data_IF_888009931754
#
_entry.id   IF_888009931754
#
_cell.length_a   1.000
_cell.length_b   1.000
_cell.length_c   1.000
_cell.angle_alpha   90.00
_cell.angle_beta   90.00
_cell.angle_gamma   90.00
#
_symmetry.space_group_name_H-M   'P 1'
#
loop_
_entity.id
_entity.type
_entity.pdbx_description
1 polymer ?
#
# COMPACT_ATOMS: atom_id res chain seq x y z
N UNK A 1 0.26 -6.36 48.81
CA UNK A 1 0.46 -5.54 49.39
C UNK A 1 -0.06 -4.63 48.69
N UNK A 2 -1.67 -4.28 48.38
CA UNK A 2 -2.82 -3.75 47.47
C UNK A 2 -2.60 -2.52 47.92
N UNK A 3 -2.45 -1.30 47.14
CA UNK A 3 -2.32 0.27 47.52
C UNK A 3 -3.83 0.20 47.31
N UNK A 4 -4.75 0.51 48.53
CA UNK A 4 -5.99 0.83 48.63
C UNK A 4 -6.43 2.28 48.68
N UNK A 5 -6.56 2.91 47.28
CA UNK A 5 -6.82 3.95 46.95
C UNK A 5 -7.97 4.45 47.84
N UNK A 6 -8.30 5.69 48.54
CA UNK A 6 -9.52 5.99 48.93
C UNK A 6 -10.50 6.97 48.06
N UNK A 7 -11.55 6.75 48.32
CA UNK A 7 -12.73 7.31 47.60
C UNK A 7 -12.52 8.75 47.61
N UNK A 8 -12.02 9.73 47.98
CA UNK A 8 -11.64 11.09 48.24
C UNK A 8 -10.67 11.55 47.43
N UNK A 9 -9.08 10.25 47.37
CA UNK A 9 -8.36 10.58 45.92
C UNK A 9 -8.48 10.15 45.18
N UNK A 10 -9.47 9.32 44.64
CA UNK A 10 -10.30 8.88 43.17
C UNK A 10 -10.96 10.62 42.61
N UNK A 11 -11.31 10.91 43.44
CA UNK A 11 -12.55 11.74 43.14
C UNK A 11 -11.19 13.45 43.12
N UNK A 12 -10.57 13.30 43.46
CA UNK A 12 -9.36 14.67 43.49
C UNK A 12 -8.50 14.15 42.45
N UNK A 13 -8.37 12.71 41.82
CA UNK A 13 -7.84 12.70 40.48
C UNK A 13 -8.73 12.76 39.70
N UNK A 14 -9.97 12.93 39.64
CA UNK A 14 -10.71 12.73 38.22
C UNK A 14 -10.87 14.11 38.49
N UNK A 15 -11.03 15.48 39.89
CA UNK A 15 -11.35 16.31 39.90
C UNK A 15 -10.14 17.33 38.79
N UNK A 16 -8.74 16.80 39.31
CA UNK A 16 -7.37 17.47 38.72
C UNK A 16 -7.61 16.84 37.12
N UNK A 17 -7.80 15.79 36.94
CA UNK A 17 -7.93 15.44 35.60
C UNK A 17 -8.81 16.14 34.59
N UNK A 18 -9.88 17.18 34.58
CA UNK A 18 -11.21 17.52 34.35
C UNK A 18 -10.69 19.45 34.35
N UNK A 19 -9.70 19.53 35.16
CA UNK A 19 -8.74 20.96 35.42
C UNK A 19 -9.05 21.26 33.95
N UNK A 20 -9.14 22.98 33.40
CA UNK A 20 -9.11 23.28 31.88
C UNK A 20 -7.55 23.30 31.86
N UNK A 21 -6.43 23.68 32.64
CA UNK A 21 -5.31 23.30 32.25
C UNK A 21 -4.99 22.17 31.73
N UNK A 22 -5.43 20.92 32.64
CA UNK A 22 -4.84 19.50 31.74
C UNK A 22 -5.44 19.07 30.76
N UNK A 23 -6.95 19.29 30.51
CA UNK A 23 -7.44 19.27 29.25
C UNK A 23 -7.02 20.20 27.92
N UNK A 24 -6.64 21.61 28.25
CA UNK A 24 -5.85 22.32 26.96
C UNK A 24 -4.60 21.40 26.72
N UNK A 25 -3.41 21.07 27.63
CA UNK A 25 -2.41 20.12 27.24
C UNK A 25 -2.74 18.35 26.80
N UNK A 26 -3.64 18.31 27.18
CA UNK A 26 -4.06 17.13 26.37
C UNK A 26 -4.32 17.05 24.99
N UNK A 27 -5.40 18.29 24.70
CA UNK A 27 -5.81 18.32 23.14
C UNK A 27 -4.39 18.78 22.46
N UNK A 28 -3.36 19.85 22.86
CA UNK A 28 -2.34 20.20 21.96
C UNK A 28 -1.34 18.66 21.83
N UNK A 29 -1.26 18.26 22.90
CA UNK A 29 -0.80 16.49 22.67
C UNK A 29 -1.50 15.57 21.57
N UNK A 30 -3.12 15.55 21.80
CA UNK A 30 -4.04 14.72 20.80
C UNK A 30 -3.39 15.55 19.32
N UNK A 31 -3.60 16.96 19.25
CA UNK A 31 -3.53 17.59 17.53
C UNK A 31 -1.99 17.11 17.87
N UNK A 32 -0.95 17.55 18.27
CA UNK A 32 0.37 17.09 17.81
C UNK A 32 0.62 15.76 17.52
N UNK A 33 -0.11 14.68 18.40
CA UNK A 33 -0.06 13.13 17.69
C UNK A 33 -0.76 12.99 16.45
N UNK A 34 -1.93 13.29 16.37
CA UNK A 34 -2.89 13.37 14.97
C UNK A 34 -1.92 13.57 13.65
N UNK A 35 -1.96 15.12 13.80
CA UNK A 35 -0.91 15.85 13.14
C UNK A 35 0.37 15.20 12.36
N UNK A 36 1.08 14.67 13.56
CA UNK A 36 2.34 13.94 13.13
C UNK A 36 2.37 12.54 12.30
N UNK A 37 0.79 12.07 12.93
CA UNK A 37 0.73 10.63 12.40
C UNK A 37 0.60 10.50 10.33
N UNK A 38 -0.72 11.78 10.41
CA UNK A 38 -0.99 12.12 9.18
C UNK A 38 0.11 12.42 8.44
N UNK A 39 1.04 13.47 8.61
CA UNK A 39 2.59 13.50 8.09
C UNK A 39 3.29 12.03 7.84
N UNK A 40 3.29 11.40 8.91
CA UNK A 40 4.08 10.36 8.58
C UNK A 40 3.53 8.84 7.65
N UNK A 41 2.10 8.88 7.93
CA UNK A 41 1.69 8.01 6.68
C UNK A 41 1.47 8.55 5.38
N UNK A 42 1.08 10.23 5.05
CA UNK A 42 1.30 10.55 4.00
C UNK A 42 2.59 10.09 3.33
N UNK A 43 4.37 10.40 4.04
CA UNK A 43 5.13 10.25 3.09
C UNK A 43 5.36 8.88 3.42
N UNK A 44 4.90 7.57 4.09
CA UNK A 44 4.88 6.37 4.21
C UNK A 44 4.07 6.04 2.87
N UNK A 45 3.28 6.11 2.76
CA UNK A 45 2.17 6.14 1.48
C UNK A 45 2.89 6.33 0.16
N UNK A 46 2.85 7.74 -0.01
CA UNK A 46 3.90 7.77 -1.76
C UNK A 46 5.10 7.30 -1.42
N UNK A 47 5.63 7.04 -0.43
CA UNK A 47 7.19 6.19 -1.07
C UNK A 47 7.01 4.72 -1.20
N UNK A 48 5.91 4.11 -0.44
CA UNK A 48 5.36 2.42 -0.53
C UNK A 48 4.87 2.59 -2.34
N UNK A 49 3.78 3.46 -2.85
CA UNK A 49 2.92 3.35 -4.12
C UNK A 49 4.12 3.72 -4.82
N UNK A 50 5.20 4.71 -4.90
CA UNK A 50 6.30 4.69 -5.98
C UNK A 50 7.47 3.78 -6.19
N UNK A 51 7.80 2.80 -4.46
CA UNK A 51 8.91 2.11 -4.84
C UNK A 51 7.87 0.86 -5.22
N UNK A 52 6.38 0.39 -5.04
CA UNK A 52 6.05 -1.22 -5.27
C UNK A 52 5.84 -0.51 -7.04
N UNK A 53 5.35 0.68 -7.15
CA UNK A 53 5.25 0.62 -8.31
C UNK A 53 6.88 0.79 -9.33
N UNK A 54 7.84 0.90 -8.81
CA UNK A 54 8.91 1.12 -9.58
C UNK A 54 9.30 -0.34 -9.67
N UNK A 55 9.51 -1.38 -8.59
CA UNK A 55 9.25 -2.44 -8.37
C UNK A 55 8.30 -3.64 -9.47
N UNK A 56 6.84 -3.52 -9.57
CA UNK A 56 6.36 -4.25 -10.46
C UNK A 56 6.89 -3.94 -11.62
N UNK A 57 6.98 -3.00 -12.21
CA UNK A 57 7.54 -2.17 -13.34
C UNK A 57 8.74 -2.85 -13.85
N UNK A 58 9.87 -2.81 -12.70
CA UNK A 58 11.19 -3.41 -13.38
C UNK A 58 10.82 -5.11 -13.37
N UNK A 59 10.34 -5.82 -12.76
CA UNK A 59 9.13 -7.19 -12.80
C UNK A 59 9.48 -7.47 -14.14
N UNK A 60 7.99 -6.62 -14.39
CA UNK A 60 7.70 -6.99 -15.80
C UNK A 60 8.50 -6.73 -17.24
N UNK A 61 9.81 -5.91 -16.71
CA UNK A 61 10.64 -5.67 -17.75
C UNK A 61 11.36 -6.77 -18.05
N UNK A 62 11.28 -7.38 -16.80
CA UNK A 62 12.20 -8.88 -16.71
C UNK A 62 11.59 -9.53 -17.49
N UNK A 63 9.68 -10.14 -17.11
CA UNK A 63 9.51 -11.02 -17.22
C UNK A 63 9.12 -10.71 -19.07
N UNK A 64 9.45 -9.82 -19.53
CA UNK A 64 9.59 -9.70 -20.70
C UNK A 64 10.53 -9.93 -21.47
N UNK A 65 11.88 -9.87 -21.21
CA UNK A 65 13.07 -10.08 -21.59
C UNK A 65 13.81 -11.33 -21.66
N UNK A 66 13.28 -12.56 -20.36
CA UNK A 66 13.40 -13.31 -20.49
C UNK A 66 12.51 -14.70 -21.40
N UNK A 67 12.07 -13.41 -22.26
CA UNK A 67 11.09 -14.33 -23.16
C UNK A 67 9.94 -15.35 -22.52
N UNK A 68 8.84 -15.59 -22.87
CA UNK A 68 7.70 -16.27 -22.37
C UNK A 68 8.01 -17.69 -22.05
N UNK A 69 9.15 -18.31 -21.31
CA UNK A 69 9.09 -19.98 -20.68
C UNK A 69 8.85 -20.09 -19.59
N UNK A 70 8.50 -19.31 -19.03
CA UNK A 70 8.28 -19.79 -17.85
C UNK A 70 6.38 -19.40 -17.45
N UNK A 71 6.23 -18.24 -18.05
CA UNK A 71 4.69 -17.44 -17.37
C UNK A 71 3.65 -17.30 -19.08
N UNK A 72 2.48 -17.68 -18.84
CA UNK A 72 1.74 -17.24 -19.98
C UNK A 72 1.70 -15.84 -20.52
N UNK A 73 1.69 -15.38 -21.79
CA UNK A 73 1.68 -14.34 -22.24
C UNK A 73 0.49 -13.47 -21.50
N UNK A 74 -0.24 -14.16 -21.41
CA UNK A 74 -1.79 -13.10 -21.17
C UNK A 74 -1.80 -12.79 -19.89
N UNK A 75 -0.88 -13.58 -18.68
CA UNK A 75 -0.75 -12.95 -17.25
C UNK A 75 0.12 -11.90 -17.70
N UNK A 76 1.02 -11.46 -18.04
CA UNK A 76 2.26 -10.76 -18.56
C UNK A 76 1.62 -9.35 -19.06
N UNK A 77 0.68 -9.81 -20.32
CA UNK A 77 -0.02 -8.54 -20.88
C UNK A 77 -1.00 -8.10 -19.45
N UNK A 78 -1.91 -8.82 -18.72
CA UNK A 78 -2.77 -8.28 -17.25
C UNK A 78 -2.08 -7.32 -16.32
N UNK A 79 -0.59 -7.51 -16.03
CA UNK A 79 0.22 -7.17 -15.43
C UNK A 79 0.87 -5.73 -15.79
N UNK A 80 0.80 -5.39 -17.14
CA UNK A 80 1.31 -4.87 -18.31
C UNK A 80 -0.18 -4.16 -17.82
N UNK A 81 -1.37 -4.23 -18.02
CA UNK A 81 -2.07 -3.07 -17.98
C UNK A 81 -2.86 -2.92 -16.75
N UNK A 82 -2.31 -3.38 -15.86
CA UNK A 82 -2.53 -3.34 -14.28
C UNK A 82 -1.45 -2.26 -13.79
N UNK A 83 -0.12 -2.49 -14.49
CA UNK A 83 0.75 -1.20 -13.81
C UNK A 83 0.52 -0.27 -14.62
N UNK A 84 0.51 -0.03 -16.02
CA UNK A 84 -0.02 1.30 -16.82
C UNK A 84 -1.27 2.07 -16.03
N UNK A 85 -2.39 1.12 -15.27
CA UNK A 85 -3.33 1.89 -14.76
C UNK A 85 -3.26 2.29 -13.04
N UNK A 86 -2.20 1.28 -12.48
CA UNK A 86 -1.52 1.96 -11.59
C UNK A 86 -0.91 3.25 -11.71
N UNK A 87 0.19 3.22 -12.57
CA UNK A 87 1.17 4.55 -12.69
C UNK A 87 -0.19 5.78 -13.07
N UNK A 88 -1.28 5.68 -13.91
CA UNK A 88 -2.58 6.53 -14.26
C UNK A 88 -2.91 6.98 -12.63
N UNK A 89 -3.29 6.48 -11.78
CA UNK A 89 -4.04 6.44 -10.52
C UNK A 89 -3.37 6.99 -9.54
N UNK A 90 -1.96 6.23 -9.44
CA UNK A 90 -0.42 6.96 -9.16
C UNK A 90 -0.80 8.56 -9.52
N UNK A 91 -0.18 9.01 -10.54
CA UNK A 91 -0.05 10.44 -11.05
C UNK A 91 -1.42 11.06 -10.70
N UNK A 92 -2.58 10.91 -10.80
CA UNK A 92 -3.67 11.78 -10.73
C UNK A 92 -3.65 12.10 -8.96
N UNK A 93 -3.38 10.83 -8.32
CA UNK A 93 -3.72 10.84 -6.70
C UNK A 93 -2.33 12.30 -6.56
N UNK A 94 -1.02 11.91 -6.99
CA UNK A 94 0.15 12.71 -6.31
C UNK A 94 -0.59 14.38 -7.14
N UNK A 95 -1.25 14.05 -8.00
CA UNK A 95 -1.93 15.63 -8.76
C UNK A 95 -2.63 16.18 -7.68
N UNK A 96 -4.05 15.59 -7.43
CA UNK A 96 -4.67 15.99 -6.66
C UNK A 96 -3.94 16.55 -5.07
N UNK A 97 -2.93 15.69 -4.62
CA UNK A 97 -2.11 15.78 -3.47
C UNK A 97 -1.34 17.59 -3.61
N UNK A 98 -0.91 18.03 -4.55
CA UNK A 98 -0.45 18.67 -5.00
C UNK A 98 -0.81 20.22 -5.73
N UNK A 99 -1.23 20.00 -6.56
CA UNK A 99 -2.03 20.61 -7.47
C UNK A 99 -3.33 21.37 -7.02
N UNK A 100 -4.12 20.56 -6.25
CA UNK A 100 -5.32 20.79 -6.02
C UNK A 100 -6.47 21.48 -6.92
N UNK A 101 -6.19 20.73 -7.89
CA UNK A 101 -7.36 20.65 -9.26
C UNK A 101 -8.43 21.11 -9.29
N UNK A 102 -9.38 20.66 -8.21
CA UNK A 102 -10.50 20.57 -8.11
C UNK A 102 -11.09 22.06 -7.53
N UNK A 103 -9.72 22.64 -6.82
CA UNK A 103 -10.20 23.64 -5.69
C UNK A 103 -10.50 25.42 -7.27
N UNK A 104 -11.48 25.39 -6.88
CA UNK A 104 -12.35 26.80 -7.36
C UNK A 104 -11.70 27.87 -7.28
N UNK A 105 -11.29 28.65 -8.26
CA UNK A 105 -10.09 29.90 -8.03
C UNK A 105 -11.69 31.02 -7.60
N UNK A 106 -11.68 31.76 -6.75
CA UNK A 106 -12.26 33.11 -5.92
C UNK A 106 -11.35 34.06 -6.22
N UNK A 107 -11.57 35.05 -7.20
CA UNK A 107 -11.22 36.40 -7.72
C UNK A 107 -9.44 36.48 -7.89
N UNK A 108 -9.25 34.94 -8.78
CA UNK A 108 -7.79 34.57 -9.43
C UNK A 108 -6.73 34.32 -8.67
N UNK A 109 -7.04 33.98 -7.18
CA UNK A 109 -6.55 33.36 -6.08
C UNK A 109 -6.82 32.08 -5.82
N UNK A 110 -6.05 31.16 -5.76
CA UNK A 110 -6.52 30.58 -4.63
C UNK A 110 -6.65 30.24 -3.72
N UNK A 111 -7.57 29.88 -2.76
CA UNK A 111 -8.02 30.23 -1.58
C UNK A 111 -6.68 29.90 -0.88
N UNK A 112 -6.07 30.41 0.38
CA UNK A 112 -5.10 29.53 1.15
C UNK A 112 -6.13 29.19 1.92
N UNK A 113 -5.22 27.55 2.11
CA UNK A 113 -5.80 26.44 3.45
C UNK A 113 -5.39 27.24 4.71
N UNK A 114 -6.06 28.04 5.61
CA UNK A 114 -5.99 28.01 6.84
C UNK A 114 -5.80 26.93 7.64
N UNK A 115 -4.42 26.42 8.12
CA UNK A 115 -4.86 25.36 8.99
C UNK A 115 -4.47 25.81 10.36
N UNK A 116 -6.25 25.63 10.88
CA UNK A 116 -6.43 25.66 12.29
C UNK A 116 -5.84 25.69 13.06
N UNK A 117 -5.31 26.70 14.47
CA UNK A 117 -4.41 26.54 15.59
C UNK A 117 -4.42 25.11 16.12
N UNK A 118 -5.81 24.54 15.90
CA UNK A 118 -5.96 23.08 16.15
C UNK A 118 -5.32 22.12 15.55
N UNK A 119 -4.58 21.90 14.78
CA UNK A 119 -3.62 21.58 13.71
C UNK A 119 -4.47 20.46 12.70
N UNK A 120 -6.07 20.01 13.10
CA UNK A 120 -7.05 19.36 12.31
C UNK A 120 -7.81 19.67 11.39
N UNK A 121 -7.19 19.57 10.02
CA UNK A 121 -7.88 19.95 8.73
C UNK A 121 -8.84 19.03 8.87
N UNK A 122 -10.20 19.27 9.60
CA UNK A 122 -11.11 18.39 8.72
C UNK A 122 -12.19 18.73 7.66
N UNK A 123 -12.03 18.49 6.38
CA UNK A 123 -13.23 19.21 5.39
C UNK A 123 -14.65 18.24 5.32
N UNK A 124 -14.96 19.77 5.74
CA UNK A 124 -16.99 19.27 5.81
C UNK A 124 -17.05 19.65 3.99
N UNK A 125 -18.52 18.79 4.24
CA UNK A 125 -19.18 19.06 2.93
C UNK A 125 -19.76 20.76 2.88
N UNK A 126 -18.93 21.52 1.79
CA UNK A 126 -18.97 22.80 1.81
C UNK A 126 -17.52 23.84 1.96
N UNK A 127 -16.16 23.02 1.82
CA UNK A 127 -15.19 23.53 1.72
C UNK A 127 -14.62 23.49 0.70
N UNK A 128 -14.03 24.71 -0.05
CA UNK A 128 -13.43 24.68 -1.50
C UNK A 128 -12.58 23.42 -1.70
N UNK A 129 -11.58 22.84 -0.65
CA UNK A 129 -10.82 21.68 -0.94
C UNK A 129 -11.71 20.28 -0.97
N UNK A 130 -12.93 20.01 -0.06
CA UNK A 130 -13.69 19.00 -0.38
C UNK A 130 -13.68 18.05 -1.61
N UNK A 131 -13.87 18.27 -2.25
CA UNK A 131 -13.89 17.50 -3.28
C UNK A 131 -12.18 17.02 -4.01
N UNK A 132 -11.35 18.18 -3.62
CA UNK A 132 -10.37 17.31 -4.00
C UNK A 132 -9.57 16.58 -2.88
N UNK A 133 -9.46 16.51 -1.31
CA UNK A 133 -9.56 15.90 -0.54
C UNK A 133 -10.15 14.42 -0.76
N UNK A 134 -11.51 14.23 -1.20
CA UNK A 134 -12.19 13.20 -1.55
C UNK A 134 -11.52 12.27 -2.57
N UNK A 135 -10.93 13.24 -4.15
CA UNK A 135 -10.22 13.01 -4.96
C UNK A 135 -9.05 12.13 -4.58
N UNK A 136 -8.38 12.75 -3.45
CA UNK A 136 -6.94 12.19 -3.10
C UNK A 136 -7.46 10.96 -2.25
N UNK A 137 -8.28 10.73 -1.46
CA UNK A 137 -8.53 9.59 -0.60
C UNK A 137 -9.02 8.84 -1.79
N UNK A 138 -10.12 8.87 -2.38
CA UNK A 138 -10.58 7.55 -3.42
C UNK A 138 -9.49 7.22 -4.27
N UNK A 139 -9.00 7.55 -5.08
CA UNK A 139 -7.11 7.16 -5.55
C UNK A 139 -6.38 7.01 -4.58
N UNK A 140 -6.31 6.84 -3.37
CA UNK A 140 -5.26 6.22 -2.88
C UNK A 140 -6.08 4.80 -2.30
N UNK A 141 -6.65 4.60 -2.08
CA UNK A 141 -7.73 3.08 -2.18
C UNK A 141 -8.08 2.66 -3.59
N UNK A 142 -8.20 2.96 -4.38
CA UNK A 142 -8.09 2.45 -5.95
C UNK A 142 -6.91 1.94 -6.07
N UNK A 143 -5.59 2.69 -5.23
CA UNK A 143 -4.28 2.58 -5.88
C UNK A 143 -4.02 0.82 -5.08
N UNK A 144 -4.36 1.20 -3.58
CA UNK A 144 -4.39 -0.12 -2.90
C UNK A 144 -4.59 -1.14 -3.33
N UNK A 145 -5.95 -1.25 -3.64
CA UNK A 145 -6.58 -2.46 -4.70
C UNK A 145 -5.78 -2.71 -6.01
N UNK A 146 -5.62 -2.13 -6.64
CA UNK A 146 -4.83 -2.21 -8.21
C UNK A 146 -3.29 -3.01 -7.17
N UNK A 147 -2.96 -2.49 -6.49
CA UNK A 147 -1.35 -3.18 -5.67
C UNK A 147 -1.55 -4.66 -5.22
N UNK A 148 -2.99 -4.72 -4.77
CA UNK A 148 -3.74 -5.82 -4.04
C UNK A 148 -4.25 -7.12 -4.85
N UNK A 149 -4.25 -6.11 -6.16
CA UNK A 149 -4.62 -7.14 -7.55
C UNK A 149 -3.56 -7.41 -8.14
N UNK A 150 -2.43 -6.69 -8.11
CA UNK A 150 -0.82 -6.90 -8.92
C UNK A 150 -0.58 -7.91 -8.27
N UNK A 151 -0.20 -7.91 -7.01
CA UNK A 151 -0.07 -8.94 -5.83
C UNK A 151 -0.82 -10.51 -6.57
N UNK A 152 -1.81 -10.73 -6.25
CA UNK A 152 -2.75 -11.48 -6.76
C UNK A 152 -2.36 -12.15 -7.83
N UNK A 153 -1.75 -11.68 -8.94
CA UNK A 153 -1.41 -12.34 -10.05
C UNK A 153 -0.08 -13.18 -9.94
N UNK A 154 0.92 -12.57 -8.92
CA UNK A 154 2.18 -13.42 -9.00
C UNK A 154 1.51 -14.80 -7.85
N UNK A 155 0.68 -14.06 -6.74
CA UNK A 155 0.36 -15.79 -6.48
C UNK A 155 0.00 -16.70 -6.55
N UNK A 156 -1.04 -15.77 -8.42
CA UNK A 156 -1.73 -17.25 -8.77
C UNK A 156 -0.48 -18.00 -9.63
N UNK A 157 0.50 -17.19 -10.26
CA UNK A 157 1.51 -18.09 -10.79
C UNK A 157 2.46 -18.84 -9.78
N UNK A 158 2.35 -18.52 -8.92
CA UNK A 158 3.06 -19.44 -7.94
C UNK A 158 2.29 -20.81 -7.50
N UNK A 159 0.98 -20.38 -7.37
CA UNK A 159 -0.10 -21.94 -7.17
C UNK A 159 -0.25 -22.65 -8.20
N UNK A 160 0.07 -22.31 -9.66
CA UNK A 160 0.25 -22.82 -10.93
C UNK A 160 1.50 -23.79 -11.11
N UNK A 161 2.63 -23.27 -10.47
CA UNK A 161 3.72 -23.44 -10.32
C UNK A 161 3.72 -25.49 -9.61
N UNK A 162 3.66 -25.92 -10.63
CA UNK A 162 4.03 -27.80 -10.30
C UNK A 162 5.12 -28.13 -9.58
N UNK A 163 5.38 -27.93 -8.31
CA UNK A 163 6.72 -28.72 -8.08
C UNK A 163 6.70 -30.08 -8.30
N UNK A 164 7.17 -31.37 -8.83
CA UNK A 164 7.44 -32.59 -9.37
C UNK A 164 7.72 -33.32 -7.39
N UNK A 165 6.69 -34.01 -7.67
CA UNK A 165 7.11 -34.85 -6.42
C UNK A 165 8.53 -35.53 -6.08
N UNK A 166 9.04 -36.16 -4.90
CA UNK A 166 10.31 -36.66 -5.09
C UNK A 166 10.17 -38.34 -5.29
N UNK A 167 8.97 -38.76 -5.42
CA UNK A 167 8.85 -39.58 -5.90
C UNK A 167 8.55 -39.63 -7.80
N UNK A 168 7.96 -38.59 -8.64
CA UNK A 168 7.96 -38.30 -9.65
C UNK A 168 9.54 -38.03 -10.11
N UNK A 169 10.08 -37.57 -9.33
CA UNK A 169 11.79 -37.41 -9.68
C UNK A 169 12.64 -38.42 -9.95
N UNK A 170 12.37 -39.65 -8.50
CA UNK A 170 12.95 -40.72 -8.62
C UNK A 170 12.82 -41.48 -9.85
N UNK A 171 11.55 -41.92 -10.01
CA UNK A 171 10.60 -42.62 -11.54
C UNK A 171 11.73 -42.12 -12.17
N UNK A 172 11.68 -40.78 -12.50
CA UNK A 172 12.21 -40.19 -13.62
C UNK A 172 13.47 -40.61 -13.79
N UNK A 173 14.41 -40.67 -12.35
CA UNK A 173 15.67 -40.82 -12.45
C UNK A 173 16.63 -42.15 -12.54
N UNK A 174 15.22 -43.22 -12.40
CA UNK A 174 15.45 -44.94 -12.66
C UNK A 174 15.30 -44.98 -14.03
N UNK A 175 14.14 -44.28 -14.32
CA UNK A 175 13.73 -44.43 -15.89
C UNK A 175 14.74 -44.16 -16.98
N UNK A 176 15.47 -43.05 -16.90
CA UNK A 176 16.78 -42.82 -17.49
C UNK A 176 18.17 -43.61 -17.10
N UNK A 177 18.06 -44.24 -15.89
CA UNK A 177 19.36 -44.83 -15.75
C UNK A 177 18.97 -46.22 -16.61
N UNK A 178 17.72 -46.69 -16.46
CA UNK A 178 17.25 -48.23 -17.54
C UNK A 178 17.44 -48.21 -18.86
N UNK A 179 17.05 -46.56 -19.47
CA UNK A 179 17.59 -46.17 -20.95
C UNK A 179 19.25 -45.83 -21.08
N UNK A 180 19.98 -45.66 -20.24
CA UNK A 180 21.43 -45.27 -20.81
C UNK A 180 22.06 -46.62 -20.37
N UNK A 181 21.19 -47.95 -20.08
CA UNK A 181 21.74 -49.25 -19.82
C UNK A 181 21.39 -49.99 -21.53
N UNK A 182 20.24 -49.74 -21.55
CA UNK A 182 19.31 -50.48 -23.45
C UNK A 182 20.00 -49.92 -24.45
N UNK A 183 21.18 -48.87 -24.27
CA UNK A 183 22.02 -48.35 -25.41
C UNK A 183 22.94 -48.34 -25.08
N UNK A 184 23.97 -49.55 -24.67
CA UNK A 184 25.32 -50.03 -24.16
C UNK A 184 25.24 -51.14 -25.39
N UNK A 185 25.82 -50.99 -26.77
CA UNK A 185 26.24 -52.49 -27.31
C UNK A 185 26.92 -53.54 -26.12
N UNK A 186 26.39 -54.26 -26.50
CA UNK A 186 26.72 -55.56 -25.68
C UNK A 186 28.07 -55.73 -26.42
N UNK A 187 29.39 -55.83 -25.90
CA UNK A 187 30.55 -56.27 -26.32
C UNK A 187 30.71 -57.90 -27.14
N UNK A 188 30.62 -58.06 -28.06
CA UNK A 188 31.16 -58.73 -28.82
C UNK A 188 32.54 -59.25 -28.89
#
# INVERSE_FOLDING_TARGET
>A
MAIGWRKSELKKAQELMLTPGTNAEKNEVLVAKEGAQLVTHTVGALLYFIGIEVYFFAQLVMAYMLRPRMTSIHLTNSRLILALTAIAVLAFHITCLFASPFVKEIDGKKPTESVPASGIVRHKKGDPFYSNWLATTVSEWVLAFLILLHVLTYCYDFAMVKIPSLEDLHASCIKHEKANWSDEPSEQ
#
